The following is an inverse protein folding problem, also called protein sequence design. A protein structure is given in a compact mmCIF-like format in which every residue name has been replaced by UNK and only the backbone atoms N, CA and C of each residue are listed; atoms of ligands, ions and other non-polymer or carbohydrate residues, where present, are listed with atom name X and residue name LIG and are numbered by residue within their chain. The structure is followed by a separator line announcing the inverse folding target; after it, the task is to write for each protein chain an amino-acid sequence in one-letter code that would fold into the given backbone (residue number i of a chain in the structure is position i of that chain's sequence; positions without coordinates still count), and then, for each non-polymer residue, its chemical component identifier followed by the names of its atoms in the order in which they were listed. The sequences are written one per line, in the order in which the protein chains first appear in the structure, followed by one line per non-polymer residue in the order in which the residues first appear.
data_IF_334697425268
#
_entry.id   IF_334697425268
#
_cell.length_a   1.000
_cell.length_b   1.000
_cell.length_c   1.000
_cell.angle_alpha   90.00
_cell.angle_beta   90.00
_cell.angle_gamma   90.00
#
_symmetry.space_group_name_H-M   'P 1'
#
loop_
_entity.id
_entity.type
_entity.pdbx_description
1 polymer ?
#
# COMPACT_ATOMS: atom_id res chain seq x y z
N UNK A 1 21.96 -18.07 -2.49
CA UNK A 1 22.05 -16.74 -1.71
C UNK A 1 22.53 -16.17 -2.64
N UNK A 2 21.96 -14.89 -3.28
CA UNK A 2 23.15 -14.29 -4.05
C UNK A 2 24.23 -13.22 -3.98
N UNK A 3 25.46 -13.24 -4.17
CA UNK A 3 26.48 -12.86 -3.35
C UNK A 3 26.68 -11.24 -4.22
N UNK A 4 26.34 -10.06 -3.18
CA UNK A 4 27.04 -8.94 -4.03
C UNK A 4 28.02 -7.93 -3.23
N UNK A 5 28.49 -7.16 -4.06
CA UNK A 5 30.02 -6.58 -3.62
C UNK A 5 29.67 -5.34 -2.67
N UNK A 6 30.88 -5.31 -2.23
CA UNK A 6 30.56 -4.11 -1.13
C UNK A 6 30.18 -2.85 -1.37
N UNK A 7 30.58 -2.52 -2.60
CA UNK A 7 30.18 -1.21 -3.28
C UNK A 7 29.06 -1.14 -3.82
N UNK A 8 27.97 -2.41 -4.29
CA UNK A 8 27.21 -2.21 -4.87
C UNK A 8 26.03 -2.64 -3.65
N UNK A 9 26.47 -2.91 -2.58
CA UNK A 9 25.62 -2.98 -1.21
C UNK A 9 25.18 -1.26 -0.58
N UNK A 10 26.66 -0.83 -0.34
CA UNK A 10 26.29 0.75 -0.07
C UNK A 10 25.19 1.29 -1.22
N UNK A 11 25.39 0.97 -2.27
CA UNK A 11 24.26 1.94 -3.41
C UNK A 11 23.38 1.33 -3.34
N UNK A 12 22.74 -0.03 -2.95
CA UNK A 12 21.65 -0.20 -2.70
C UNK A 12 20.94 0.32 -1.20
N UNK A 13 21.69 0.16 -0.56
CA UNK A 13 21.41 0.99 1.18
C UNK A 13 20.86 2.45 0.68
N UNK A 14 21.83 2.90 -0.03
CA UNK A 14 21.12 4.68 -0.08
C UNK A 14 19.89 4.63 -0.80
N UNK A 15 19.50 3.91 -2.17
CA UNK A 15 18.40 3.52 -3.07
C UNK A 15 17.36 2.79 -1.70
N UNK A 16 17.44 2.00 -0.77
CA UNK A 16 16.57 1.71 0.23
C UNK A 16 16.23 2.79 1.10
N UNK A 17 16.91 3.73 1.70
CA UNK A 17 16.56 4.64 2.94
C UNK A 17 15.29 5.09 2.51
N UNK A 18 14.77 5.86 1.44
CA UNK A 18 13.52 6.47 0.78
C UNK A 18 12.11 5.73 0.39
N UNK A 19 12.69 4.34 0.37
CA UNK A 19 11.93 3.27 0.11
C UNK A 19 10.82 2.92 1.65
N UNK A 20 9.94 3.04 1.37
CA UNK A 20 8.81 2.41 2.22
C UNK A 20 8.66 0.83 2.74
N UNK A 21 8.39 0.76 3.73
CA UNK A 21 8.23 -0.85 3.46
C UNK A 21 6.81 -1.27 2.68
N UNK A 22 7.39 -2.34 2.07
CA UNK A 22 5.86 -2.64 1.04
C UNK A 22 5.23 -4.09 2.00
N UNK A 23 5.91 -4.75 2.46
CA UNK A 23 5.52 -6.02 3.17
C UNK A 23 5.49 -5.93 4.84
N UNK A 24 5.03 -6.62 5.30
CA UNK A 24 4.91 -6.73 6.49
C UNK A 24 4.63 -7.92 7.17
N UNK A 25 5.75 -8.32 8.02
CA UNK A 25 5.51 -9.79 8.85
C UNK A 25 4.76 -9.61 10.26
N UNK A 26 3.76 -9.84 10.45
CA UNK A 26 3.25 -10.23 11.85
C UNK A 26 3.88 -10.96 13.02
N UNK A 27 3.29 -10.78 13.99
CA UNK A 27 3.98 -11.36 15.44
C UNK A 27 3.71 -13.16 14.87
N UNK A 28 2.98 -13.53 14.41
CA UNK A 28 2.52 -14.76 13.99
C UNK A 28 3.68 -15.57 13.25
N UNK A 29 5.20 -14.98 12.82
CA UNK A 29 6.04 -14.86 11.44
C UNK A 29 5.99 -15.44 10.57
N UNK A 30 6.30 -15.91 10.03
CA UNK A 30 6.66 -15.99 8.21
C UNK A 30 5.64 -17.11 8.03
N UNK A 31 4.54 -16.81 6.84
CA UNK A 31 3.53 -17.81 6.50
C UNK A 31 4.25 -17.55 4.69
N UNK A 32 3.31 -18.50 4.47
CA UNK A 32 3.55 -18.70 3.01
C UNK A 32 2.50 -17.83 1.71
N UNK A 33 1.78 -17.04 2.57
CA UNK A 33 1.03 -15.89 2.07
C UNK A 33 2.39 -14.69 1.82
N UNK A 34 2.57 -14.51 2.91
CA UNK A 34 3.57 -13.70 3.40
C UNK A 34 4.53 -13.73 2.37
N UNK A 35 5.56 -15.23 2.49
CA UNK A 35 6.58 -15.39 1.22
C UNK A 35 6.35 -15.45 -0.24
N UNK A 36 5.03 -15.42 -0.68
CA UNK A 36 4.31 -15.39 -1.58
C UNK A 36 4.32 -13.78 -2.22
N UNK A 37 4.12 -13.17 -1.19
CA UNK A 37 3.71 -11.53 -1.40
C UNK A 37 4.81 -10.97 -1.34
N UNK A 38 6.02 -11.22 -0.67
CA UNK A 38 7.90 -10.98 -0.82
C UNK A 38 7.86 -11.61 -2.31
N UNK A 39 8.08 -12.57 -3.02
CA UNK A 39 8.29 -12.94 -3.95
C UNK A 39 7.57 -12.03 -5.07
N UNK A 40 6.70 -11.91 -5.19
CA UNK A 40 5.59 -10.83 -6.05
C UNK A 40 6.08 -9.38 -6.18
N UNK A 41 6.74 -9.08 -4.79
CA UNK A 41 7.13 -7.78 -4.46
C UNK A 41 8.59 -7.47 -5.15
N UNK A 42 9.70 -8.75 -4.47
CA UNK A 42 10.74 -8.62 -5.64
C UNK A 42 10.67 -8.60 -6.97
N UNK A 43 9.84 -9.52 -7.53
CA UNK A 43 9.72 -9.42 -8.99
C UNK A 43 8.98 -8.29 -9.79
N UNK A 44 9.00 -7.58 -8.99
CA UNK A 44 8.16 -5.68 -9.49
C UNK A 44 9.25 -4.59 -9.10
N UNK A 45 9.53 -4.71 -7.62
CA UNK A 45 10.58 -3.63 -7.37
C UNK A 45 12.45 -4.21 -7.15
N UNK A 46 12.69 -5.50 -7.16
CA UNK A 46 14.43 -5.78 -7.31
C UNK A 46 14.48 -5.61 -5.62
N UNK A 47 14.26 -4.02 -5.33
CA UNK A 47 14.90 -3.78 -3.65
C UNK A 47 13.19 -3.75 -2.99
N UNK A 48 13.25 -4.56 -1.83
CA UNK A 48 12.16 -4.12 -1.13
C UNK A 48 12.72 -3.94 0.64
N UNK A 49 11.84 -3.58 0.72
CA UNK A 49 12.01 -3.30 2.48
C UNK A 49 10.93 -3.84 3.01
N UNK A 50 10.99 -4.63 4.03
CA UNK A 50 10.20 -5.53 4.92
C UNK A 50 10.35 -5.19 6.49
N UNK A 51 8.72 -4.47 7.02
CA UNK A 51 8.68 -4.47 8.35
C UNK A 51 8.62 -5.50 8.98
N UNK A 52 8.75 -6.04 9.87
CA UNK A 52 8.86 -7.08 11.04
C UNK A 52 8.43 -6.33 12.48
N UNK A 53 7.20 -7.12 12.37
CA UNK A 53 6.41 -6.51 14.12
C UNK A 53 7.02 -7.91 14.90
N UNK A 54 7.42 -7.56 16.45
CA UNK A 54 7.31 -8.35 17.94
C UNK A 54 8.26 -9.30 17.61
N UNK A 55 9.87 -9.25 17.01
CA UNK A 55 10.78 -10.14 17.03
C UNK A 55 11.89 -9.90 17.52
N UNK A 56 12.23 -10.47 18.19
CA UNK A 56 13.65 -10.26 18.90
C UNK A 56 14.78 -9.61 17.35
N UNK A 57 16.44 -9.27 18.39
CA UNK A 57 17.15 -9.34 17.02
C UNK A 57 17.75 -10.81 16.51
N UNK A 58 17.93 -11.37 17.11
CA UNK A 58 18.44 -12.82 16.18
C UNK A 58 17.39 -13.72 15.63
N UNK A 59 16.17 -13.65 15.79
CA UNK A 59 14.64 -13.88 14.96
C UNK A 59 14.85 -13.29 14.06
N UNK A 60 14.85 -11.82 13.84
CA UNK A 60 15.36 -11.19 12.58
C UNK A 60 16.00 -11.44 11.83
N UNK A 61 16.92 -11.77 12.28
CA UNK A 61 18.35 -12.40 11.68
C UNK A 61 18.41 -13.38 10.85
N UNK A 62 17.66 -14.29 11.84
CA UNK A 62 17.22 -16.02 11.40
C UNK A 62 16.48 -16.03 10.57
N UNK A 63 15.15 -15.01 10.35
CA UNK A 63 13.90 -14.74 9.42
C UNK A 63 14.80 -14.08 8.02
N UNK A 64 15.34 -13.31 8.29
CA UNK A 64 16.38 -12.72 6.94
C UNK A 64 16.77 -13.75 6.36
N UNK A 65 17.43 -14.45 7.01
CA UNK A 65 18.50 -15.39 6.33
C UNK A 65 17.45 -16.72 5.55
N UNK A 66 16.49 -17.11 6.49
CA UNK A 66 15.03 -17.89 6.10
C UNK A 66 15.06 -17.61 4.64
N UNK A 67 14.36 -16.00 4.40
CA UNK A 67 14.02 -15.47 3.39
C UNK A 67 14.75 -15.18 1.72
N UNK A 68 16.49 -15.35 2.42
CA UNK A 68 17.08 -14.84 1.19
C UNK A 68 17.42 -16.54 0.93
N UNK A 69 17.19 -17.27 1.96
CA UNK A 69 17.54 -18.85 1.23
C UNK A 69 16.36 -19.45 0.23
N UNK A 70 14.85 -18.68 0.73
CA UNK A 70 14.11 -19.74 0.08
C UNK A 70 13.87 -18.72 -1.43
N UNK A 71 13.81 -17.38 -0.96
CA UNK A 71 13.87 -16.80 -2.15
C UNK A 71 15.14 -16.08 -3.51
N UNK A 72 16.09 -17.11 -2.70
CA UNK A 72 17.42 -16.74 -3.53
C UNK A 72 18.02 -15.71 -4.03
N UNK A 73 17.92 -14.53 -2.38
CA UNK A 73 17.65 -13.30 -2.75
C UNK A 73 19.21 -12.72 -1.77
N UNK A 74 19.17 -11.38 -2.03
CA UNK A 74 20.88 -10.95 -1.15
C UNK A 74 20.12 -10.48 -0.07
N UNK A 75 20.67 -10.52 1.38
CA UNK A 75 20.36 -9.18 2.19
C UNK A 75 21.20 -7.97 2.18
N UNK A 76 20.88 -6.79 2.43
CA UNK A 76 21.65 -5.57 2.41
C UNK A 76 22.19 -4.91 3.59
N UNK A 77 20.77 -4.67 3.81
CA UNK A 77 20.76 -4.43 5.49
C UNK A 77 19.73 -4.20 6.35
N UNK A 78 19.87 -4.56 7.39
CA UNK A 78 18.41 -5.03 8.85
C UNK A 78 19.06 -3.88 9.80
N UNK A 79 17.96 -3.21 9.76
CA UNK A 79 17.85 -1.51 10.51
C UNK A 79 16.65 -1.97 11.48
N UNK A 80 16.79 -2.23 12.55
CA UNK A 80 16.02 -2.26 13.54
C UNK A 80 14.73 -3.25 13.46
N UNK A 81 13.58 -2.90 13.09
CA UNK A 81 12.72 -3.55 12.46
C UNK A 81 12.18 -4.00 10.84
N UNK A 82 13.39 -3.03 10.24
CA UNK A 82 13.49 -3.23 8.96
C UNK A 82 14.22 -4.04 8.36
N UNK A 83 13.77 -5.36 7.52
CA UNK A 83 14.59 -5.84 6.62
C UNK A 83 14.94 -5.31 5.14
N UNK A 84 15.91 -5.34 4.63
CA UNK A 84 16.14 -4.81 3.10
C UNK A 84 17.00 -6.03 2.47
N UNK A 85 15.87 -6.64 1.38
CA UNK A 85 16.45 -7.52 0.69
C UNK A 85 15.73 -7.20 -0.49
N UNK A 86 17.16 -7.74 -1.54
CA UNK A 86 17.09 -7.25 -2.93
C UNK A 86 17.61 -8.50 -3.74
N UNK A 87 17.04 -8.84 -5.13
CA UNK A 87 17.10 -9.79 -6.10
C UNK A 87 17.29 -9.03 -7.42
N UNK A 88 18.24 -9.36 -8.11
CA UNK A 88 18.12 -9.24 -9.82
C UNK A 88 17.14 -10.09 -10.32
N UNK A 89 16.87 -9.05 -11.50
CA UNK A 89 15.83 -10.17 -12.17
C UNK A 89 16.59 -10.71 -13.23
N UNK A 90 15.86 -11.76 -13.42
CA UNK A 90 16.73 -12.94 -14.33
C UNK A 90 16.60 -12.30 -15.32
N UNK A 91 17.48 -12.25 -16.09
CA UNK A 91 17.83 -11.54 -17.42
C UNK A 91 17.37 -12.23 -18.94
N UNK A 92 16.52 -13.35 -19.00
CA UNK A 92 16.11 -14.02 -19.52
C UNK A 92 14.61 -14.56 -19.38
N UNK A 93 13.82 -14.09 -20.15
CA UNK A 93 12.42 -14.76 -20.25
C UNK A 93 11.62 -14.06 -20.76
N UNK A 94 11.07 -13.16 -21.83
CA UNK A 94 9.63 -12.99 -22.55
C UNK A 94 8.72 -12.15 -21.39
N UNK A 95 8.10 -10.92 -21.99
CA UNK A 95 7.37 -10.08 -21.30
C UNK A 95 6.16 -11.06 -20.84
N UNK A 96 5.49 -11.45 -19.88
CA UNK A 96 4.27 -12.64 -19.41
C UNK A 96 3.40 -11.13 -19.64
N UNK A 97 2.36 -10.82 -20.45
CA UNK A 97 1.76 -9.89 -20.68
C UNK A 97 1.15 -9.19 -19.05
N UNK A 98 0.89 -8.25 -19.17
CA UNK A 98 0.69 -7.78 -17.93
C UNK A 98 -1.00 -8.02 -17.67
N UNK A 99 -1.30 -9.08 -17.04
CA UNK A 99 -2.72 -9.27 -16.58
C UNK A 99 -3.52 -7.91 -16.41
N UNK A 100 -4.32 -7.47 -17.29
CA UNK A 100 -4.88 -5.80 -16.77
C UNK A 100 -5.78 -6.35 -15.67
N UNK A 101 -5.37 -5.27 -15.00
CA UNK A 101 -5.90 -5.19 -13.53
C UNK A 101 -7.43 -4.63 -13.81
N UNK A 102 -8.35 -5.64 -13.57
CA UNK A 102 -9.63 -5.57 -13.48
C UNK A 102 -9.62 -4.28 -12.53
N UNK A 103 -10.63 -3.44 -13.56
CA UNK A 103 -10.71 -2.08 -12.86
C UNK A 103 -11.73 -2.69 -11.75
N UNK A 104 -12.07 -2.32 -10.55
CA UNK A 104 -12.65 -2.97 -9.60
C UNK A 104 -14.04 -1.49 -9.77
N UNK A 105 -15.21 -2.53 -10.24
CA UNK A 105 -16.32 -2.04 -10.53
C UNK A 105 -16.75 -1.19 -9.28
N UNK A 106 -17.28 0.24 -9.48
CA UNK A 106 -17.76 1.02 -8.32
C UNK A 106 -18.79 -0.21 -7.45
N UNK A 107 -18.47 -0.80 -6.22
CA UNK A 107 -19.53 -1.37 -5.66
C UNK A 107 -20.29 0.10 -5.49
N UNK A 108 -21.48 -0.47 -6.06
CA UNK A 108 -22.92 0.73 -5.79
C UNK A 108 -22.68 0.53 -3.63
N UNK A 109 -22.71 1.20 -2.92
CA UNK A 109 -22.85 1.92 -1.89
C UNK A 109 -24.73 1.39 -1.90
N UNK A 110 -25.37 0.84 -1.22
CA UNK A 110 -26.65 0.05 -0.52
C UNK A 110 -26.84 1.41 0.11
N UNK A 111 -26.83 2.96 0.35
CA UNK A 111 -27.50 3.52 1.63
C UNK A 111 -27.87 4.71 0.58
N UNK A 112 -28.84 4.53 -0.32
CA UNK A 112 -29.65 5.56 -1.03
C UNK A 112 -31.36 4.53 -0.27
N UNK A 113 -31.32 4.54 0.52
CA UNK A 113 -32.54 3.62 1.04
C UNK A 113 -33.01 3.56 2.29
N UNK A 114 -33.49 5.13 2.82
CA UNK A 114 -34.56 5.56 4.10
C UNK A 114 -34.11 7.04 4.36
N UNK A 115 -34.89 7.54 3.62
CA UNK A 115 -35.04 9.14 4.34
C UNK A 115 -36.06 10.00 3.22
N UNK A 116 -37.93 9.85 3.01
CA UNK A 116 -38.29 10.01 3.08
C UNK A 116 -40.00 9.66 3.81
N UNK A 117 -39.89 10.16 5.17
CA UNK A 117 -40.91 11.17 5.84
C UNK A 117 -40.30 11.46 6.94
N UNK A 118 -40.81 12.88 7.53
CA UNK A 118 -42.13 13.57 7.74
C UNK A 118 -41.87 15.00 8.12
N UNK A 119 -42.76 15.95 8.00
CA UNK A 119 -42.99 17.01 8.29
C UNK A 119 -42.34 18.52 7.64
N UNK A 120 -42.91 19.10 7.06
CA UNK A 120 -43.24 20.41 7.68
C UNK A 120 -44.51 21.30 6.78
N UNK A 121 -45.10 21.61 7.17
CA UNK A 121 -46.46 22.12 6.53
C UNK A 121 -46.20 24.03 6.99
N UNK A 122 -46.88 24.71 6.05
CA UNK A 122 -47.37 26.18 6.23
C UNK A 122 -46.11 27.09 5.82
N UNK A 123 -46.13 27.89 4.55
CA UNK A 123 -47.45 29.13 4.65
C UNK A 123 -47.89 29.23 3.01
N UNK A 124 -49.04 29.30 3.23
CA UNK A 124 -50.02 29.80 2.00
C UNK A 124 -49.25 31.33 2.19
N UNK A 125 -49.45 31.62 0.69
CA UNK A 125 -49.65 32.95 -0.44
C UNK A 125 -50.65 33.93 0.67
N UNK A 126 -50.98 35.09 0.77
CA UNK A 126 -51.57 36.11 0.88
C UNK A 126 -51.32 37.63 -0.10
N UNK A 127 -52.59 38.02 -0.85
CA UNK A 127 -52.31 38.49 -1.96
C UNK A 127 -52.60 40.35 -1.30
N UNK A 128 -52.22 41.10 -2.38
CA UNK A 128 -52.65 42.03 -2.39
C UNK A 128 -51.96 43.27 -1.41
N UNK A 129 -50.95 43.98 -2.51
CA UNK A 129 -50.74 46.00 -1.89
C UNK A 129 -50.66 46.03 -3.47
N UNK A 130 -51.52 47.34 -3.91
CA UNK A 130 -50.87 48.39 -4.95
C UNK A 130 -51.35 49.74 -4.49
N UNK A 131 -51.00 50.54 -5.34
CA UNK A 131 -49.29 51.31 -5.24
C UNK A 131 -49.85 52.67 -4.35
N UNK A 132 -49.10 53.65 -3.93
CA UNK A 132 -48.80 55.15 -4.52
C UNK A 132 -47.61 56.04 -4.04
N UNK A 133 -47.09 56.72 -4.65
CA UNK A 133 -45.99 57.84 -4.39
C UNK A 133 -46.52 58.75 -3.20
N UNK A 134 -46.10 60.11 -2.81
CA UNK A 134 -45.20 60.55 -3.64
C UNK A 134 -43.62 61.01 -2.67
N UNK A 135 -43.09 61.79 -3.40
CA UNK A 135 -41.70 62.60 -2.97
C UNK A 135 -41.80 64.12 -1.98
N UNK A 136 -40.82 64.04 -0.90
CA UNK A 136 -40.29 65.32 -0.48
C UNK A 136 -39.72 64.89 0.87
N UNK A 137 -38.66 65.58 1.02
CA UNK A 137 -37.87 66.85 1.58
C UNK A 137 -36.55 66.87 1.04
#
# INVERSE_FOLDING_TARGET
MTDITSGQRRSLRALAHPLKPVVSISQKGLSDTVLAEIERCLAAHELIKIRVYGHEREQRETLLAEVCTMLNAAPVQHIGNLLVVWREKPAVAEPSPAVPRRRAAPVLSKKAAAAKTDKAARSRKIVLGKPRRPTRT
#
